data_IF_427168765954
#
_entry.id   IF_427168765954
#
_cell.length_a   1.000
_cell.length_b   1.000
_cell.length_c   1.000
_cell.angle_alpha   90.00
_cell.angle_beta   90.00
_cell.angle_gamma   90.00
#
_symmetry.space_group_name_H-M   'P 1'
#
loop_
_entity.id
_entity.type
_entity.pdbx_description
1 polymer ?
#
# COMPACT_ATOMS: atom_id res chain seq x y z
N UNK A 1 13.21 -0.89 7.14
CA UNK A 1 13.12 -1.25 5.63
C UNK A 1 12.45 -0.15 5.25
N UNK A 2 12.86 0.29 3.98
CA UNK A 2 11.82 0.94 3.26
C UNK A 2 11.04 0.25 2.18
N UNK A 3 9.53 0.43 1.91
CA UNK A 3 8.76 -0.13 1.41
C UNK A 3 9.29 -0.36 0.28
N UNK A 4 9.76 0.94 -0.64
CA UNK A 4 10.43 0.97 -1.82
C UNK A 4 11.78 0.08 -2.13
N UNK A 5 12.31 0.08 -1.13
CA UNK A 5 13.60 -0.86 -1.40
C UNK A 5 13.43 -1.95 -1.25
N UNK A 6 12.69 -2.80 -0.44
CA UNK A 6 11.92 -4.13 -0.52
C UNK A 6 11.28 -4.60 -2.06
N UNK A 7 10.19 -3.78 -2.10
CA UNK A 7 9.46 -4.02 -3.53
C UNK A 7 10.32 -4.04 -4.62
N UNK A 8 11.67 -3.21 -4.94
CA UNK A 8 12.05 -2.89 -5.67
C UNK A 8 13.24 -4.37 -5.99
N UNK A 9 13.67 -4.68 -4.81
CA UNK A 9 14.80 -5.89 -4.80
C UNK A 9 14.20 -7.16 -5.18
N UNK A 10 13.02 -7.18 -5.03
CA UNK A 10 11.53 -8.12 -5.21
C UNK A 10 11.68 -8.60 -6.74
N UNK A 11 11.58 -7.30 -7.19
CA UNK A 11 10.41 -6.97 -8.75
C UNK A 11 11.62 -7.19 -9.43
N UNK A 12 13.19 -6.51 -9.22
CA UNK A 12 14.36 -7.28 -10.04
C UNK A 12 14.96 -8.30 -10.06
N UNK A 13 14.65 -9.17 -8.71
CA UNK A 13 14.75 -10.69 -8.55
C UNK A 13 13.80 -11.71 -9.22
N UNK A 14 13.03 -11.50 -8.98
CA UNK A 14 11.16 -12.26 -9.62
C UNK A 14 10.73 -11.47 -10.25
N UNK A 15 11.29 -11.06 -11.47
CA UNK A 15 10.34 -10.12 -12.59
C UNK A 15 9.00 -10.99 -12.95
N UNK A 16 8.89 -12.07 -12.89
CA UNK A 16 7.26 -12.65 -13.24
C UNK A 16 6.51 -12.35 -12.11
N UNK A 17 6.49 -11.98 -11.38
CA UNK A 17 5.66 -11.71 -9.93
C UNK A 17 4.43 -10.49 -10.15
N UNK A 18 5.21 -9.68 -10.96
CA UNK A 18 4.33 -8.79 -11.46
C UNK A 18 3.88 -8.71 -12.90
N UNK A 19 2.33 -8.26 -12.65
CA UNK A 19 1.28 -8.33 -13.42
C UNK A 19 0.78 -7.17 -14.00
N UNK A 20 0.52 -6.59 -14.95
CA UNK A 20 0.19 -5.09 -15.45
C UNK A 20 -1.53 -4.95 -15.33
N UNK A 21 -2.36 -4.18 -14.49
CA UNK A 21 -3.59 -4.69 -14.50
C UNK A 21 -4.35 -4.05 -16.05
N UNK A 22 -5.16 -4.46 -16.30
CA UNK A 22 -6.04 -4.24 -17.33
C UNK A 22 -7.31 -3.71 -16.47
N UNK A 23 -7.13 -2.20 -17.22
CA UNK A 23 -8.19 -1.45 -16.84
C UNK A 23 -9.08 -0.71 -17.48
N UNK A 24 -10.51 -1.43 -17.78
CA UNK A 24 -11.66 -0.74 -18.56
C UNK A 24 -11.93 0.77 -18.31
N UNK A 25 -11.81 1.93 -18.96
CA UNK A 25 -12.22 3.21 -18.91
C UNK A 25 -13.55 3.44 -19.09
N UNK A 26 -14.58 4.04 -18.09
CA UNK A 26 -15.90 4.54 -18.59
C UNK A 26 -15.54 5.17 -20.40
N UNK A 27 -16.51 5.26 -20.95
CA UNK A 27 -16.66 5.95 -22.38
C UNK A 27 -17.71 6.69 -22.46
N UNK A 28 -17.25 8.36 -23.00
CA UNK A 28 -18.32 8.84 -23.16
C UNK A 28 -19.01 8.61 -24.59
N UNK A 29 -20.28 8.54 -24.58
CA UNK A 29 -21.08 8.52 -25.74
C UNK A 29 -22.12 9.27 -26.10
N UNK A 30 -21.46 10.68 -27.13
CA UNK A 30 -22.28 11.56 -27.15
C UNK A 30 -22.99 12.59 -25.83
N UNK A 31 -21.79 12.62 -25.11
CA UNK A 31 -21.96 13.31 -24.27
C UNK A 31 -22.40 12.54 -22.78
N UNK A 32 -22.70 11.20 -22.88
CA UNK A 32 -23.29 10.15 -21.72
C UNK A 32 -22.35 9.28 -21.13
N UNK A 33 -21.69 9.37 -20.11
CA UNK A 33 -20.31 8.57 -19.72
C UNK A 33 -21.43 7.76 -19.24
N UNK A 34 -20.53 6.25 -19.89
CA UNK A 34 -21.35 4.71 -19.77
C UNK A 34 -20.07 3.89 -18.69
N UNK A 35 -20.77 3.50 -18.01
CA UNK A 35 -19.99 3.15 -16.71
C UNK A 35 -19.55 1.56 -17.46
N UNK A 36 -18.27 1.63 -16.72
CA UNK A 36 -17.78 -0.28 -17.04
C UNK A 36 -19.06 -0.90 -16.55
N UNK A 37 -19.21 -2.16 -17.04
CA UNK A 37 -19.97 -3.07 -16.76
C UNK A 37 -18.97 -4.20 -15.97
N UNK A 38 -18.97 -3.85 -14.59
CA UNK A 38 -18.30 -5.14 -14.20
C UNK A 38 -18.45 -6.39 -13.43
N UNK A 39 -19.86 -6.81 -14.36
CA UNK A 39 -20.49 -7.86 -14.25
C UNK A 39 -20.11 -9.06 -15.27
N UNK A 40 -19.49 -8.41 -16.37
CA UNK A 40 -18.82 -8.82 -17.49
C UNK A 40 -17.42 -9.56 -16.52
N UNK A 41 -16.81 -11.14 -17.53
CA UNK A 41 -15.94 -11.35 -17.02
C UNK A 41 -14.61 -10.74 -16.93
N UNK A 42 -13.73 -10.95 -15.77
CA UNK A 42 -12.05 -9.62 -15.65
C UNK A 42 -11.38 -9.83 -17.00
N UNK A 43 -11.02 -9.04 -17.46
CA UNK A 43 -10.23 -8.38 -18.68
C UNK A 43 -8.97 -9.22 -17.78
N UNK A 44 -8.56 -9.23 -16.58
CA UNK A 44 -6.86 -9.54 -16.14
C UNK A 44 -7.27 -11.04 -15.76
N UNK A 45 -5.60 -11.18 -16.07
CA UNK A 45 -4.89 -13.33 -15.92
C UNK A 45 -6.22 -13.84 -14.88
N UNK A 46 -7.29 -13.55 -14.09
CA UNK A 46 -8.08 -14.57 -14.14
C UNK A 46 -8.89 -13.52 -12.88
N UNK A 47 -10.39 -14.84 -12.57
CA UNK A 47 -11.26 -13.89 -11.83
C UNK A 47 -10.81 -14.03 -10.27
N UNK A 48 -11.61 -12.81 -9.46
CA UNK A 48 -11.04 -12.80 -7.84
C UNK A 48 -12.56 -13.42 -7.42
N UNK A 49 -12.31 -13.72 -5.97
CA UNK A 49 -13.33 -13.92 -5.36
C UNK A 49 -13.50 -12.64 -4.11
N UNK A 50 -12.08 -12.53 -3.55
CA UNK A 50 -12.03 -11.47 -2.55
C UNK A 50 -11.56 -10.29 -2.73
N UNK A 51 -11.80 -9.32 -3.05
CA UNK A 51 -11.41 -8.32 -2.63
C UNK A 51 -11.28 -7.21 -1.16
N UNK A 52 -9.81 -6.95 -0.34
CA UNK A 52 -9.43 -6.53 0.78
C UNK A 52 -9.13 -5.28 0.44
N UNK A 53 -9.46 -4.28 1.39
CA UNK A 53 -8.70 -2.76 0.90
C UNK A 53 -8.28 -2.71 2.24
N UNK A 54 -7.06 -2.30 2.31
CA UNK A 54 -6.43 -1.52 3.16
C UNK A 54 -6.89 0.42 3.33
N UNK A 55 -7.88 0.92 3.70
CA UNK A 55 -8.34 1.71 3.66
C UNK A 55 -7.36 3.16 4.00
N UNK A 56 -6.45 2.75 4.86
CA UNK A 56 -5.31 3.95 5.23
C UNK A 56 -4.49 4.03 3.70
N UNK A 57 -4.31 3.47 2.93
CA UNK A 57 -3.75 3.22 2.13
C UNK A 57 -4.05 3.99 0.37
N UNK A 58 -4.93 4.28 0.73
CA UNK A 58 -6.48 5.08 -0.10
C UNK A 58 -6.69 6.22 0.47
N UNK A 59 -6.77 6.37 1.80
CA UNK A 59 -7.37 7.79 2.56
C UNK A 59 -6.16 8.79 2.23
N UNK A 60 -4.74 7.98 2.45
CA UNK A 60 -3.80 9.38 2.78
C UNK A 60 -3.93 10.05 1.45
N UNK A 61 -3.63 9.28 0.52
CA UNK A 61 -3.44 9.70 -1.22
C UNK A 61 -4.75 10.47 -1.89
N UNK A 62 -6.09 10.33 -1.22
CA UNK A 62 -6.97 11.02 -1.51
C UNK A 62 -7.13 12.22 -0.65
N UNK A 63 -6.51 12.66 0.13
CA UNK A 63 -6.89 13.66 1.43
C UNK A 63 -5.77 14.68 1.04
N UNK A 64 -4.41 14.10 0.64
CA UNK A 64 -2.92 15.00 0.65
C UNK A 64 -2.42 14.34 -0.22
N UNK A 65 -2.61 14.37 -1.46
CA UNK A 65 -1.94 13.65 -2.70
C UNK A 65 -0.56 14.43 -2.59
N UNK A 66 0.53 13.88 -3.26
CA UNK A 66 2.02 14.50 -3.62
C UNK A 66 1.85 15.47 -5.07
N UNK A 67 1.54 14.61 -6.13
CA UNK A 67 1.46 15.11 -7.36
C UNK A 67 0.39 15.99 -7.85
N UNK A 68 -0.60 16.04 -6.97
CA UNK A 68 -2.04 16.88 -7.68
C UNK A 68 -2.45 18.09 -6.25
N UNK A 69 -3.23 19.20 -6.60
CA UNK A 69 -3.74 20.13 -5.39
C UNK A 69 -4.75 18.89 -4.38
N UNK A 70 -4.20 19.34 -2.92
CA UNK A 70 -5.23 18.89 -2.05
C UNK A 70 -6.51 18.62 -2.36
N UNK A 71 -7.56 18.40 -1.83
CA UNK A 71 -9.38 18.50 -1.88
C UNK A 71 -9.50 19.82 -1.33
N UNK A 72 -10.41 20.56 -1.29
CA UNK A 72 -11.13 21.83 -0.88
C UNK A 72 -11.75 21.48 0.51
N UNK A 73 -12.46 20.78 0.47
CA UNK A 73 -12.89 20.04 2.11
C UNK A 73 -12.97 18.65 2.03
N UNK A 74 -13.70 18.37 3.07
CA UNK A 74 -14.24 16.82 3.53
C UNK A 74 -14.89 15.79 2.38
N UNK A 75 -16.37 16.85 2.08
CA UNK A 75 -16.72 15.92 0.55
C UNK A 75 -15.81 15.69 -0.47
N UNK A 76 -15.15 16.58 -0.94
CA UNK A 76 -14.34 16.63 -2.18
C UNK A 76 -13.74 15.34 -1.43
N UNK A 77 -12.87 15.10 -0.56
CA UNK A 77 -11.88 13.78 -0.08
C UNK A 77 -13.03 12.60 -0.07
N UNK A 78 -14.13 12.67 0.67
CA UNK A 78 -14.77 11.43 0.75
C UNK A 78 -15.17 10.87 -0.89
N UNK A 79 -15.61 11.88 -2.16
CA UNK A 79 -16.20 11.77 -3.53
C UNK A 79 -14.70 10.52 -3.88
N UNK A 80 -13.52 12.21 -3.58
CA UNK A 80 -12.49 11.01 -4.17
C UNK A 80 -12.05 9.96 -3.58
N UNK A 81 -12.41 9.42 -2.31
CA UNK A 81 -11.82 7.82 -1.92
C UNK A 81 -13.32 7.42 -2.55
N UNK A 82 -14.74 7.67 -2.64
CA UNK A 82 -15.49 6.64 -3.52
C UNK A 82 -15.32 5.80 -4.88
N UNK A 83 -14.56 7.62 -5.64
CA UNK A 83 -14.19 7.15 -6.96
C UNK A 83 -12.67 6.17 -6.60
N UNK A 84 -11.77 6.09 -5.95
CA UNK A 84 -10.76 5.33 -6.02
C UNK A 84 -11.35 3.80 -5.63
N UNK A 85 -11.95 3.54 -4.26
CA UNK A 85 -12.94 2.02 -4.51
C UNK A 85 -13.54 1.69 -5.81
N UNK A 86 -14.20 2.55 -6.27
CA UNK A 86 -15.09 2.28 -7.71
C UNK A 86 -13.96 1.76 -8.68
N UNK A 87 -13.06 2.51 -8.56
CA UNK A 87 -11.59 2.16 -9.62
C UNK A 87 -11.07 0.48 -9.20
N UNK A 88 -11.29 0.72 -7.59
CA UNK A 88 -10.07 -0.85 -7.55
C UNK A 88 -11.21 -1.77 -7.99
N UNK A 89 -12.42 -1.81 -7.57
CA UNK A 89 -13.51 -2.56 -7.50
C UNK A 89 -13.91 -2.83 -9.24
N UNK A 90 -13.77 -2.27 -10.10
CA UNK A 90 -13.92 -1.86 -11.36
C UNK A 90 -12.49 -2.99 -12.15
N UNK A 91 -11.21 -3.18 -11.72
CA UNK A 91 -10.37 -3.91 -11.55
C UNK A 91 -10.20 -4.82 -11.67
N UNK A 92 -10.65 -5.62 -10.05
CA UNK A 92 -10.58 -6.50 -9.91
C UNK A 92 -11.91 -7.39 -9.63
N UNK A 93 -12.92 -6.73 -10.17
CA UNK A 93 -14.42 -7.48 -9.98
C UNK A 93 -14.65 -8.31 -8.86
N UNK A 94 -14.80 -8.17 -7.63
CA UNK A 94 -14.60 -9.61 -6.56
C UNK A 94 -15.81 -10.36 -6.93
N UNK A 95 -16.14 -11.60 -6.77
CA UNK A 95 -17.27 -11.86 -7.24
C UNK A 95 -18.28 -12.91 -5.85
N UNK A 96 -17.16 -12.70 -4.67
CA UNK A 96 -17.76 -12.62 -3.43
C UNK A 96 -17.79 -11.95 -2.34
N UNK A 97 -16.68 -10.99 -1.79
CA UNK A 97 -16.50 -10.11 -0.95
C UNK A 97 -15.87 -9.15 -1.56
N UNK A 98 -15.92 -8.17 -0.74
CA UNK A 98 -15.51 -6.64 -0.25
C UNK A 98 -15.47 -6.61 0.83
N UNK A 99 -14.13 -6.64 1.20
CA UNK A 99 -13.66 -6.33 2.49
C UNK A 99 -13.30 -4.78 2.90
N UNK A 100 -13.63 -4.04 3.86
CA UNK A 100 -12.90 -2.73 3.60
C UNK A 100 -12.36 -2.61 5.24
N UNK A 101 -10.74 -2.30 5.39
CA UNK A 101 -10.77 -1.94 6.35
C UNK A 101 -9.81 -0.95 7.08
N UNK A 102 -9.94 -0.48 7.79
CA UNK A 102 -9.58 0.93 8.43
C UNK A 102 -9.05 0.67 9.51
N UNK A 103 -7.99 1.01 9.97
CA UNK A 103 -6.74 1.16 11.06
C UNK A 103 -7.82 1.87 12.29
N UNK A 104 -7.83 0.66 13.04
CA UNK A 104 -8.32 1.00 14.53
C UNK A 104 -6.61 1.27 15.67
N UNK A 105 -7.37 1.02 16.91
CA UNK A 105 -6.27 1.14 17.79
C UNK A 105 -5.33 -0.02 17.56
N UNK A 106 -4.22 0.66 17.53
CA UNK A 106 -2.99 0.00 16.96
C UNK A 106 -1.85 -0.95 18.20
N UNK A 107 -1.05 -1.76 18.45
CA UNK A 107 -0.66 -2.53 19.44
C UNK A 107 0.63 -1.59 19.75
N UNK A 108 0.70 -1.27 21.15
CA UNK A 108 1.96 -0.55 21.45
C UNK A 108 2.90 -0.71 20.77
N UNK A 109 3.67 -1.35 20.17
CA UNK A 109 4.76 -2.07 19.23
C UNK A 109 4.68 -0.90 18.42
N UNK A 110 3.78 -0.84 17.40
CA UNK A 110 2.90 -0.32 15.65
C UNK A 110 2.89 1.38 16.69
N UNK A 111 2.66 1.69 17.72
CA UNK A 111 2.13 3.05 18.33
C UNK A 111 3.76 4.18 18.36
N UNK A 112 4.55 3.42 18.87
CA UNK A 112 5.77 3.85 19.12
C UNK A 112 6.39 4.24 17.65
N UNK A 113 5.91 3.60 16.80
CA UNK A 113 6.17 4.42 15.36
C UNK A 113 5.41 5.19 14.71
N UNK A 114 4.20 4.90 14.85
CA UNK A 114 3.44 5.81 14.48
C UNK A 114 3.69 7.18 15.00
N UNK A 115 4.17 7.42 16.67
CA UNK A 115 3.91 8.56 17.02
C UNK A 115 5.41 9.16 16.52
N UNK A 116 6.47 8.67 16.00
CA UNK A 116 7.70 8.78 15.77
C UNK A 116 7.49 9.62 14.49
N UNK A 117 6.93 8.80 13.44
CA UNK A 117 5.87 9.30 12.05
C UNK A 117 5.86 10.85 12.11
N UNK A 118 4.80 10.60 13.47
CA UNK A 118 3.82 12.01 12.98
C UNK A 118 4.73 12.93 13.77
N UNK A 119 5.46 12.70 14.87
CA UNK A 119 6.27 13.97 15.21
C UNK A 119 7.41 14.64 14.09
N UNK A 120 7.94 13.28 13.10
CA UNK A 120 8.77 14.02 12.16
C UNK A 120 7.82 14.76 10.92
N UNK A 121 6.45 13.98 10.16
CA UNK A 121 5.77 15.07 9.42
C UNK A 121 5.33 16.36 10.02
N UNK A 122 5.06 16.33 11.35
CA UNK A 122 4.29 17.76 11.75
C UNK A 122 5.88 18.87 12.35
N UNK A 123 7.17 17.80 12.54
CA UNK A 123 8.61 18.88 12.34
C UNK A 123 8.64 19.29 10.53
N UNK A 124 8.24 18.18 9.76
CA UNK A 124 8.41 18.82 8.61
C UNK A 124 8.00 19.83 8.15
N UNK A 125 6.37 19.89 8.35
CA UNK A 125 5.22 20.37 7.49
C UNK A 125 6.12 21.77 8.18
N UNK A 126 6.52 21.91 9.32
CA UNK A 126 7.10 23.12 10.19
C UNK A 126 7.96 24.01 10.05
N UNK A 127 9.23 22.87 9.24
CA UNK A 127 10.16 23.73 8.25
C UNK A 127 9.73 23.80 6.91
N UNK A 128 8.66 23.30 6.28
CA UNK A 128 8.56 23.81 4.86
C UNK A 128 7.89 24.46 4.84
N UNK A 129 7.09 25.29 5.90
CA UNK A 129 6.21 26.52 6.27
C UNK A 129 7.23 27.37 6.33
N UNK A 130 7.82 27.50 7.19
CA UNK A 130 8.89 28.56 7.46
C UNK A 130 10.00 28.99 6.07
N UNK A 131 10.18 27.58 5.35
CA UNK A 131 11.16 27.73 4.12
C UNK A 131 9.96 28.34 2.69
N UNK A 132 8.54 27.87 3.01
CA UNK A 132 7.63 29.05 1.96
C UNK A 132 8.07 30.60 2.19
N UNK A 133 7.44 30.71 3.81
CA UNK A 133 7.49 32.19 3.84
C UNK A 133 8.64 32.91 3.60
N UNK A 134 10.19 32.66 3.80
CA UNK A 134 11.43 32.78 3.56
C UNK A 134 11.59 33.32 2.29
N UNK A 135 10.81 32.32 0.62
CA UNK A 135 10.83 32.12 -0.35
C UNK A 135 9.77 33.27 -1.18
N UNK A 136 8.99 33.48 -0.45
CA UNK A 136 7.60 34.58 -0.44
C UNK A 136 8.04 35.67 -0.23
N UNK A 137 8.47 35.91 0.53
CA UNK A 137 9.36 37.41 1.37
C UNK A 137 10.27 37.96 0.63
N UNK A 138 11.26 36.88 0.32
CA UNK A 138 12.52 37.12 -0.97
C UNK A 138 11.58 37.48 -2.45
N UNK A 139 10.50 36.98 -2.56
CA UNK A 139 9.85 37.49 -3.98
C UNK A 139 8.92 38.74 -4.18
N UNK A 140 8.31 38.74 -2.54
CA UNK A 140 7.33 39.71 -2.85
C UNK A 140 8.41 41.03 -2.20
N UNK A 141 9.57 41.26 -1.66
CA UNK A 141 10.70 42.22 -1.90
C UNK A 141 11.62 42.67 -3.26
N UNK A 142 11.48 41.35 -3.95
CA UNK A 142 11.74 41.70 -5.71
C UNK A 142 10.28 42.32 -6.63
N UNK A 143 9.32 42.15 -5.89
CA UNK A 143 8.30 42.67 -6.50
C UNK A 143 7.60 41.64 -7.84
N UNK A 144 8.26 40.44 -7.29
CA UNK A 144 7.39 39.23 -8.25
C UNK A 144 5.92 39.15 -7.54
N UNK A 145 4.92 38.24 -8.90
CA UNK A 145 3.43 38.20 -8.81
C UNK A 145 3.55 37.01 -7.81
N UNK A 146 2.74 36.79 -6.87
CA UNK A 146 2.88 35.82 -5.70
C UNK A 146 1.20 35.15 -5.85
N UNK A 147 1.51 33.69 -5.24
CA UNK A 147 0.24 33.51 -5.19
C UNK A 147 -0.76 34.05 -3.96
N UNK A 148 -2.25 33.91 -3.69
CA UNK A 148 -2.98 34.63 -2.18
C UNK A 148 -1.64 33.73 -1.06
N UNK A 149 -1.72 34.08 -0.03
CA UNK A 149 -1.79 33.08 1.15
C UNK A 149 -2.74 32.00 1.00
N UNK A 150 -2.55 30.61 2.03
CA UNK A 150 -3.36 29.65 2.01
C UNK A 150 -4.19 29.99 3.64
N UNK A 151 -5.16 30.21 3.29
CA UNK A 151 -5.86 30.17 4.99
C UNK A 151 -5.61 29.19 6.05
N UNK A 152 -5.50 29.24 7.14
CA UNK A 152 -5.50 28.39 8.03
C UNK A 152 -6.11 27.40 7.91
N UNK A 153 -7.64 27.82 7.68
CA UNK A 153 -8.63 26.76 7.72
C UNK A 153 -8.45 25.99 6.57
N UNK A 154 -7.56 26.01 5.77
CA UNK A 154 -7.31 25.45 4.11
C UNK A 154 -6.28 24.30 4.17
N UNK A 155 -6.10 24.27 5.20
CA UNK A 155 -4.35 23.31 5.79
C UNK A 155 -5.19 22.08 6.30
N UNK A 156 -5.36 20.57 5.80
CA UNK A 156 -5.90 19.26 6.00
C UNK A 156 -4.53 18.62 7.14
N UNK A 157 -5.42 18.69 8.45
CA UNK A 157 -4.42 17.94 9.13
C UNK A 157 -4.08 16.85 9.28
N UNK A 158 -3.15 15.90 8.47
CA UNK A 158 -3.46 14.15 7.62
C UNK A 158 -3.26 13.23 9.30
N UNK A 159 -2.93 13.97 10.96
CA UNK A 159 -3.10 13.60 11.88
C UNK A 159 -4.52 12.92 12.33
N UNK A 160 -5.27 13.76 12.02
CA UNK A 160 -6.88 13.22 11.97
C UNK A 160 -6.96 11.95 11.45
N UNK A 161 -5.97 11.40 10.72
CA UNK A 161 -6.76 9.71 10.36
C UNK A 161 -5.69 9.18 11.67
N UNK A 162 -6.97 9.05 11.84
CA UNK A 162 -6.17 8.34 13.66
C UNK A 162 -7.55 8.08 14.15
N UNK A 163 -7.36 7.05 14.77
CA UNK A 163 -9.23 6.47 15.64
C UNK A 163 -9.35 7.62 16.61
N UNK A 164 -10.92 7.23 16.85
CA UNK A 164 -11.18 8.56 17.45
C UNK A 164 -11.66 10.03 17.09
N UNK A 165 -11.10 10.36 16.59
CA UNK A 165 -11.24 11.45 15.73
C UNK A 165 -12.50 11.56 15.29
N UNK A 166 -12.70 13.04 14.82
CA UNK A 166 -14.27 13.39 14.35
C UNK A 166 -14.57 13.18 12.84
N UNK A 167 -13.40 13.67 12.03
CA UNK A 167 -13.03 12.75 11.11
C UNK A 167 -13.05 11.27 10.63
N UNK A 168 -12.74 10.81 11.05
CA UNK A 168 -12.82 9.05 11.08
C UNK A 168 -14.53 8.55 11.57
N UNK A 169 -15.04 9.27 12.39
CA UNK A 169 -16.70 9.18 12.45
C UNK A 169 -17.32 9.15 11.48
N UNK A 170 -16.86 10.32 10.61
CA UNK A 170 -17.67 11.03 9.17
C UNK A 170 -17.47 10.43 8.06
N UNK A 171 -15.97 9.85 8.19
CA UNK A 171 -15.63 8.68 7.01
C UNK A 171 -16.35 7.37 7.38
N UNK A 172 -16.46 6.95 8.01
CA UNK A 172 -17.30 6.25 8.77
C UNK A 172 -18.58 6.04 7.91
N UNK A 173 -19.33 6.67 8.72
CA UNK A 173 -20.29 7.04 7.88
C UNK A 173 -21.12 7.27 6.51
N UNK A 174 -19.63 8.05 5.79
CA UNK A 174 -19.63 8.49 4.52
C UNK A 174 -19.90 6.79 3.95
N UNK A 175 -18.61 5.58 4.36
CA UNK A 175 -18.55 4.48 4.10
C UNK A 175 -19.87 3.80 4.11
N UNK A 176 -20.49 4.05 4.88
CA UNK A 176 -21.69 3.06 5.15
C UNK A 176 -22.85 3.73 4.23
N UNK A 177 -23.05 4.94 3.81
CA UNK A 177 -23.69 5.64 2.63
C UNK A 177 -23.36 4.61 1.61
N UNK A 178 -22.37 4.88 1.11
CA UNK A 178 -21.35 4.67 -0.32
C UNK A 178 -21.84 3.13 -0.41
N UNK A 179 -21.27 2.29 0.53
CA UNK A 179 -21.72 0.55 0.34
C UNK A 179 -23.21 0.39 0.04
N UNK A 180 -24.40 1.00 0.95
CA UNK A 180 -26.15 0.94 0.72
C UNK A 180 -26.15 1.75 -0.55
N UNK A 181 -25.68 2.44 -0.62
CA UNK A 181 -25.65 3.24 -2.44
C UNK A 181 -25.13 2.02 -3.75
N UNK A 182 -24.03 1.52 -3.61
CA UNK A 182 -23.15 0.58 -4.42
C UNK A 182 -24.41 -0.70 -4.82
N UNK A 183 -24.71 -1.22 -3.30
CA UNK A 183 -25.69 -2.67 -3.66
C UNK A 183 -26.60 -2.19 -3.72
N UNK A 184 -27.36 -1.06 -3.71
CA UNK A 184 -28.80 -0.46 -4.26
C UNK A 184 -28.88 -0.19 -5.35
N UNK A 185 -27.58 0.13 -6.30
CA UNK A 185 -27.60 0.70 -7.21
C UNK A 185 -26.58 -0.04 -8.90
N UNK A 186 -25.86 -0.88 -8.02
CA UNK A 186 -24.53 -1.23 -9.02
C UNK A 186 -25.14 -3.04 -8.80
N UNK A 187 -25.19 -3.50 -10.00
CA UNK A 187 -25.76 -5.10 -10.30
C UNK A 187 -24.63 -5.84 -9.99
N UNK A 188 -23.17 -5.55 -10.23
CA UNK A 188 -21.73 -6.10 -10.18
C UNK A 188 -22.22 -6.35 -8.43
N UNK A 189 -22.76 -5.55 -7.18
CA UNK A 189 -22.55 -5.29 -6.36
C UNK A 189 -24.18 -6.34 -5.74
N UNK A 190 -24.53 -6.49 -6.37
CA UNK A 190 -25.78 -7.30 -5.99
C UNK A 190 -25.67 -8.65 -5.35
N UNK A 191 -24.76 -9.29 -5.40
CA UNK A 191 -24.13 -10.84 -5.07
C UNK A 191 -22.87 -11.14 -4.22
N UNK A 192 -22.67 -9.90 -4.15
CA UNK A 192 -21.46 -10.02 -2.91
C UNK A 192 -21.66 -10.07 -1.57
N UNK A 193 -21.07 -10.25 -0.90
CA UNK A 193 -20.76 -9.92 0.84
C UNK A 193 -20.05 -8.18 0.85
N UNK A 194 -20.02 -7.95 1.44
CA UNK A 194 -19.39 -6.10 1.93
C UNK A 194 -19.32 -6.35 3.36
N UNK A 195 -17.81 -6.12 4.09
CA UNK A 195 -17.67 -6.13 5.23
C UNK A 195 -17.14 -4.49 5.60
N UNK A 196 -17.34 -3.60 6.25
CA UNK A 196 -16.62 -2.47 6.89
C UNK A 196 -16.09 -2.63 8.05
N UNK A 197 -14.79 -2.87 8.75
CA UNK A 197 -14.56 -2.80 9.47
C UNK A 197 -13.93 -1.43 10.29
N UNK A 198 -14.47 -0.59 10.41
CA UNK A 198 -14.24 0.77 11.06
C UNK A 198 -13.16 1.05 11.95
N UNK A 199 -12.84 2.23 12.38
CA UNK A 199 -11.37 2.60 12.96
C UNK A 199 -11.59 2.23 14.64
N UNK A 200 -13.31 2.05 14.79
CA UNK A 200 -13.51 1.76 16.12
C UNK A 200 -13.43 -0.05 16.95
N UNK A 201 -13.34 -0.98 15.30
CA UNK A 201 -12.57 -1.75 15.42
C UNK A 201 -11.38 -1.76 15.81
N UNK A 202 -10.67 -2.40 17.07
CA UNK A 202 -9.12 -2.87 17.70
C UNK A 202 -8.17 -3.22 16.48
N UNK A 203 -6.83 -2.76 16.14
CA UNK A 203 -5.91 -3.04 15.39
C UNK A 203 -5.80 -2.64 13.91
N UNK A 204 -4.62 -2.95 13.66
CA UNK A 204 -4.13 -1.97 11.94
C UNK A 204 -5.17 -2.84 10.88
N UNK A 205 -5.59 -1.99 9.35
CA UNK A 205 -5.92 -2.81 8.63
C UNK A 205 -5.87 -3.97 8.14
N UNK A 206 -4.32 -3.93 7.64
CA UNK A 206 -3.69 -4.85 7.49
C UNK A 206 -3.87 -6.53 8.63
N UNK A 207 -3.83 -5.86 9.79
CA UNK A 207 -4.08 -7.33 10.49
C UNK A 207 -5.45 -7.91 10.73
N UNK A 208 -5.89 -7.11 10.42
CA UNK A 208 -7.87 -7.20 10.38
C UNK A 208 -8.17 -7.81 9.48
N UNK A 209 -7.46 -7.71 8.12
CA UNK A 209 -8.13 -8.37 7.26
C UNK A 209 -7.20 -9.94 6.93
N UNK A 210 -6.27 -10.27 7.71
CA UNK A 210 -5.33 -11.22 7.72
C UNK A 210 -5.99 -12.06 9.36
N UNK A 211 -6.19 -11.66 10.05
CA UNK A 211 -7.11 -12.37 10.96
C UNK A 211 -8.19 -12.86 10.45
N UNK A 212 -9.30 -11.96 9.49
CA UNK A 212 -10.59 -12.37 8.94
C UNK A 212 -10.11 -13.39 7.63
N UNK A 213 -8.62 -13.37 7.17
CA UNK A 213 -8.51 -14.84 6.32
C UNK A 213 -7.74 -15.74 7.10
N UNK A 214 -7.56 -16.20 8.02
CA UNK A 214 -7.17 -17.15 8.98
C UNK A 214 -8.25 -17.87 9.85
N UNK A 215 -9.46 -16.95 10.15
CA UNK A 215 -10.56 -17.76 10.66
C UNK A 215 -11.09 -17.84 9.66
N UNK A 216 -11.27 -17.69 8.19
CA UNK A 216 -12.10 -18.51 7.55
C UNK A 216 -11.28 -19.38 6.73
N UNK A 217 -10.08 -19.10 6.43
CA UNK A 217 -9.56 -20.86 6.48
C UNK A 217 -9.46 -21.47 7.82
N UNK A 218 -9.55 -21.38 8.63
CA UNK A 218 -9.96 -22.25 10.00
C UNK A 218 -11.50 -23.07 9.91
N UNK A 219 -12.27 -22.40 9.19
CA UNK A 219 -13.85 -23.20 8.69
C UNK A 219 -13.45 -24.12 8.23
N UNK A 220 -14.36 -25.30 8.17
CA UNK A 220 -14.67 -26.12 7.34
C UNK A 220 -15.02 -26.47 6.20
N UNK A 221 -16.10 -25.26 6.20
CA UNK A 221 -16.91 -24.74 4.93
C UNK A 221 -15.99 -23.52 3.83
N UNK A 222 -14.42 -23.51 4.26
CA UNK A 222 -13.63 -22.35 3.78
C UNK A 222 -13.53 -23.47 2.27
N UNK A 223 -13.35 -22.25 1.60
CA UNK A 223 -13.12 -23.21 -0.26
C UNK A 223 -12.01 -22.64 -0.57
N UNK A 224 -10.73 -23.68 -0.17
CA UNK A 224 -9.39 -23.73 -0.37
C UNK A 224 -8.80 -22.94 -1.63
N UNK A 225 -9.69 -22.83 -2.68
CA UNK A 225 -8.93 -22.83 -3.80
C UNK A 225 -9.70 -20.73 -4.25
N UNK A 226 -10.45 -20.14 -2.80
CA UNK A 226 -10.69 -19.20 -3.05
C UNK A 226 -9.28 -17.76 -3.12
N UNK A 227 -9.78 -17.11 -4.30
CA UNK A 227 -8.89 -16.26 -5.06
C UNK A 227 -8.99 -14.87 -4.44
N UNK A 228 -7.87 -14.41 -3.74
CA UNK A 228 -7.75 -13.13 -3.16
C UNK A 228 -7.03 -12.27 -3.72
N UNK A 229 -7.21 -10.94 -3.06
CA UNK A 229 -6.64 -9.54 -3.96
C UNK A 229 -6.66 -8.88 -2.72
N UNK A 230 -5.26 -8.48 -2.01
CA UNK A 230 -5.28 -6.93 -1.71
C UNK A 230 -4.64 -6.43 -1.65
N UNK A 231 -5.55 -4.76 -1.58
CA UNK A 231 -4.95 -3.69 -2.05
C UNK A 231 -4.35 -3.19 -0.96
N UNK A 232 -3.01 -2.79 -1.16
CA UNK A 232 -1.87 -1.69 -0.67
C UNK A 232 -1.01 -1.85 -1.15
N UNK A 233 0.21 -0.64 -1.07
CA UNK A 233 1.14 -0.36 -1.40
C UNK A 233 2.41 -1.02 -0.40
N UNK A 234 2.39 -1.50 0.84
CA UNK A 234 2.95 -1.84 2.27
C UNK A 234 3.91 -3.00 1.76
N UNK A 235 5.25 -3.12 2.46
CA UNK A 235 5.95 -4.15 1.73
C UNK A 235 6.00 -5.36 2.79
N UNK A 236 5.16 -5.28 3.90
CA UNK A 236 4.81 -6.22 5.03
C UNK A 236 3.48 -6.96 4.43
N UNK A 237 2.70 -6.25 3.33
CA UNK A 237 1.78 -6.98 2.74
C UNK A 237 2.00 -8.43 1.65
N UNK A 238 2.93 -8.12 1.73
CA UNK A 238 4.10 -9.63 0.64
C UNK A 238 3.87 -10.83 1.67
N UNK A 239 4.78 -10.32 2.81
CA UNK A 239 4.99 -11.15 3.56
C UNK A 239 3.61 -11.53 4.77
N UNK A 240 2.74 -10.71 4.77
CA UNK A 240 1.62 -11.35 5.29
C UNK A 240 0.73 -11.86 4.67
N UNK A 241 0.63 -11.71 3.40
CA UNK A 241 -0.14 -12.32 2.25
C UNK A 241 0.69 -13.92 2.13
N UNK A 242 1.66 -14.10 2.29
CA UNK A 242 2.53 -15.69 1.86
C UNK A 242 2.43 -16.53 3.36
N UNK A 243 2.30 -15.85 4.57
CA UNK A 243 2.24 -16.18 5.86
C UNK A 243 0.34 -17.04 6.07
N UNK A 244 0.08 -16.59 4.79
CA UNK A 244 -2.15 -16.86 5.02
C UNK A 244 -2.02 -18.57 4.55
N UNK A 245 -0.98 -18.86 3.77
CA UNK A 245 -0.71 -20.06 3.00
C UNK A 245 -1.92 -20.15 2.31
N UNK A 246 -2.62 -19.16 1.53
CA UNK A 246 -3.58 -19.19 0.64
C UNK A 246 -2.57 -19.84 -0.72
N UNK A 247 -3.82 -20.67 -1.57
CA UNK A 247 -3.06 -21.05 -2.67
C UNK A 247 -2.96 -19.70 -3.28
N UNK A 248 -4.42 -19.53 -3.71
CA UNK A 248 -4.45 -17.96 -4.54
C UNK A 248 -4.23 -16.76 -4.32
N UNK A 249 -3.09 -16.30 -3.48
CA UNK A 249 -3.25 -14.58 -3.38
C UNK A 249 -2.70 -13.67 -3.94
N UNK A 250 -2.84 -12.30 -3.94
CA UNK A 250 -2.24 -11.44 -4.72
C UNK A 250 -2.84 -10.38 -4.39
N UNK A 251 -1.63 -9.09 -4.41
CA UNK A 251 -1.37 -8.13 -3.98
C UNK A 251 -1.94 -6.91 -5.13
N UNK A 252 -2.75 -6.02 -5.32
CA UNK A 252 -3.05 -4.60 -6.05
C UNK A 252 -1.97 -3.43 -5.44
N UNK A 253 -1.53 -2.76 -6.39
CA UNK A 253 -1.11 -1.46 -5.94
C UNK A 253 -0.63 -0.79 -7.30
N UNK A 254 -0.73 0.73 -7.20
CA UNK A 254 -0.31 1.41 -7.72
C UNK A 254 1.31 1.70 -8.57
N UNK A 255 1.36 1.96 -9.83
CA UNK A 255 2.59 1.50 -10.44
C UNK A 255 3.53 2.50 -9.65
N UNK A 256 4.66 2.08 -8.88
CA UNK A 256 6.06 2.90 -8.69
C UNK A 256 6.61 4.07 -9.69
N UNK A 257 6.03 5.05 -10.49
CA UNK A 257 7.21 5.55 -11.10
C UNK A 257 8.09 6.46 -11.07
N UNK A 258 9.62 5.89 -10.91
CA UNK A 258 10.45 6.82 -9.94
C UNK A 258 10.94 8.35 -11.14
N UNK A 259 11.06 9.37 -9.80
CA UNK A 259 11.78 10.95 -10.34
C UNK A 259 10.76 11.35 -10.99
N UNK A 260 9.68 11.48 -10.40
CA UNK A 260 8.19 11.89 -11.13
C UNK A 260 8.61 13.71 -10.94
N UNK A 261 8.00 14.60 -11.57
CA UNK A 261 8.26 16.05 -11.83
C UNK A 261 7.01 16.29 -10.78
N UNK A 262 7.30 17.29 -9.55
CA UNK A 262 6.82 17.97 -8.36
C UNK A 262 6.13 19.26 -9.07
N UNK A 263 4.96 19.57 -8.76
CA UNK A 263 5.16 21.14 -8.97
C UNK A 263 5.42 22.04 -7.86
N UNK A 264 6.03 23.24 -7.69
CA UNK A 264 6.67 24.29 -6.81
C UNK A 264 5.33 24.24 -5.59
N UNK A 265 5.96 23.83 -4.75
CA UNK A 265 5.01 24.54 -3.38
C UNK A 265 4.42 25.54 -3.19
N UNK A 266 5.20 26.76 -4.05
CA UNK A 266 5.24 28.62 -3.78
C UNK A 266 3.88 28.97 -4.44
N UNK A 267 4.71 28.59 -6.08
CA UNK A 267 3.80 28.73 -6.69
C UNK A 267 3.09 27.69 -8.28
N UNK A 268 2.94 26.51 -8.03
CA UNK A 268 2.13 25.39 -8.48
C UNK A 268 3.37 24.90 -9.73
N UNK A 269 3.99 25.45 -10.20
CA UNK A 269 4.38 25.42 -11.89
C UNK A 269 5.29 23.87 -11.76
N UNK A 270 5.70 23.37 -12.71
CA UNK A 270 6.77 22.42 -12.58
C UNK A 270 8.19 22.90 -13.28
N UNK A 271 9.36 22.29 -12.71
CA UNK A 271 10.31 22.53 -13.66
C UNK A 271 11.71 23.16 -12.64
N UNK A 272 11.31 23.35 -11.57
CA UNK A 272 11.93 24.05 -10.19
C UNK A 272 11.60 23.40 -8.98
N UNK A 273 13.02 23.83 -8.16
CA UNK A 273 12.63 23.62 -6.57
C UNK A 273 11.77 24.84 -6.08
N UNK A 274 11.16 25.07 -4.55
CA UNK A 274 10.94 25.68 -3.82
C UNK A 274 12.31 27.36 -4.09
N UNK A 275 13.53 26.74 -3.19
CA UNK A 275 14.55 27.32 -3.31
C UNK A 275 14.58 28.70 -4.84
N UNK A 276 14.26 28.10 -6.02
CA UNK A 276 14.53 28.73 -7.53
C UNK A 276 13.62 29.08 -7.64
N UNK A 277 12.26 29.27 -6.91
CA UNK A 277 10.92 29.68 -7.52
C UNK A 277 11.22 31.16 -7.50
N UNK A 278 10.46 31.69 -9.15
CA UNK A 278 10.54 33.23 -9.22
C UNK A 278 9.07 34.02 -9.54
N UNK A 279 7.99 32.88 -8.78
CA UNK A 279 6.49 33.68 -8.61
C UNK A 279 5.73 32.73 -9.34
N UNK A 280 4.81 33.63 -9.76
CA UNK A 280 3.74 33.12 -10.87
C UNK A 280 4.10 34.10 -11.96
N UNK A 281 3.85 32.99 -13.07
CA UNK A 281 4.37 33.41 -14.78
C UNK A 281 4.02 34.76 -14.88
N UNK A 282 4.29 35.92 -15.40
CA UNK A 282 4.11 36.87 -16.39
C UNK A 282 3.69 36.33 -17.31
N UNK A 283 2.74 36.09 -18.11
CA UNK A 283 1.85 36.38 -19.59
C UNK A 283 2.41 35.40 -20.33
N UNK A 284 3.64 35.40 -20.47
CA UNK A 284 4.17 34.50 -22.19
C UNK A 284 4.92 33.22 -21.86
N UNK A 285 4.16 32.42 -20.75
CA UNK A 285 5.02 31.17 -21.42
C UNK A 285 3.44 29.80 -22.00
N UNK A 286 4.35 29.77 -23.21
CA UNK A 286 2.63 28.98 -23.83
C UNK A 286 2.49 27.53 -23.93
N UNK A 287 1.23 26.96 -24.47
CA UNK A 287 0.15 26.32 -24.37
C UNK A 287 0.77 24.81 -24.03
N UNK A 288 1.46 24.31 -23.59
CA UNK A 288 2.25 23.71 -22.83
C UNK A 288 2.68 22.98 -21.52
N UNK A 289 1.77 23.62 -20.68
CA UNK A 289 1.28 22.72 -19.42
C UNK A 289 0.23 21.91 -19.40
N UNK A 290 0.87 20.30 -19.98
CA UNK A 290 -0.10 19.12 -19.32
C UNK A 290 -0.85 19.09 -18.40
N UNK A 291 -2.68 19.50 -18.30
CA UNK A 291 -3.04 19.45 -17.25
C UNK A 291 -2.34 18.17 -16.06
N UNK A 292 -2.73 18.42 -14.97
CA UNK A 292 -1.96 16.90 -14.02
C UNK A 292 -3.41 15.98 -14.43
N UNK A 293 -4.51 16.15 -15.05
CA UNK A 293 -5.84 15.28 -14.83
C UNK A 293 -5.11 14.53 -15.73
N UNK A 294 -5.00 14.35 -17.29
CA UNK A 294 -4.19 13.14 -18.26
C UNK A 294 -3.12 12.50 -17.54
N UNK A 295 -2.96 12.46 -16.26
CA UNK A 295 -1.88 11.29 -15.81
C UNK A 295 -2.05 10.13 -14.70
N UNK A 296 -2.74 9.28 -16.12
CA UNK A 296 -3.47 8.24 -14.94
C UNK A 296 -2.63 7.16 -14.78
N UNK A 297 -2.66 7.26 -13.03
CA UNK A 297 -1.74 6.16 -12.76
C UNK A 297 -2.47 4.78 -12.94
N UNK A 298 -1.04 3.72 -13.23
CA UNK A 298 -1.11 2.71 -13.61
C UNK A 298 -1.25 1.60 -12.60
N UNK A 299 -1.89 0.34 -12.17
CA UNK A 299 -2.09 -0.45 -11.32
C UNK A 299 -1.39 -1.82 -12.10
N UNK A 300 -0.57 -2.42 -10.84
CA UNK A 300 0.03 -3.37 -10.92
C UNK A 300 -0.18 -4.91 -9.88
N UNK A 301 -0.19 -6.40 -10.31
CA UNK A 301 -0.34 -7.25 -9.45
C UNK A 301 0.61 -7.71 -8.81
N UNK A 302 1.10 -8.10 -7.94
CA UNK A 302 2.06 -9.03 -7.31
C UNK A 302 1.43 -9.91 -7.00
N UNK A 303 1.63 -11.18 -7.54
CA UNK A 303 0.96 -12.30 -7.74
C UNK A 303 2.12 -13.43 -6.86
N UNK A 304 1.83 -13.81 -5.51
CA UNK A 304 2.17 -14.36 -4.30
C UNK A 304 2.42 -16.12 -4.83
N UNK A 305 1.33 -16.53 -5.54
CA UNK A 305 1.70 -17.84 -6.30
C UNK A 305 3.20 -18.13 -7.14
N UNK A 306 3.60 -17.20 -7.98
CA UNK A 306 4.66 -16.93 -8.65
C UNK A 306 5.32 -16.70 -7.90
N UNK A 307 6.11 -16.14 -6.99
CA UNK A 307 6.72 -15.57 -6.08
C UNK A 307 7.04 -17.45 -5.38
N UNK A 308 5.95 -18.25 -4.60
CA UNK A 308 5.97 -19.24 -4.35
C UNK A 308 6.87 -20.17 -4.92
N UNK A 309 6.79 -20.25 -6.42
CA UNK A 309 7.47 -21.11 -7.16
C UNK A 309 9.01 -20.92 -7.45
N UNK A 310 9.15 -19.68 -7.29
CA UNK A 310 10.55 -19.29 -7.11
C UNK A 310 11.39 -19.21 -6.13
N UNK A 311 10.30 -18.95 -4.53
CA UNK A 311 10.93 -19.44 -3.09
C UNK A 311 11.23 -20.76 -3.20
N UNK A 312 10.23 -21.61 -3.83
CA UNK A 312 10.62 -22.63 -3.84
C UNK A 312 12.11 -23.50 -4.72
N UNK A 313 12.37 -22.97 -5.41
CA UNK A 313 13.38 -23.25 -6.52
C UNK A 313 14.68 -22.42 -5.37
N UNK A 314 14.41 -21.44 -4.83
CA UNK A 314 15.74 -20.55 -4.53
C UNK A 314 16.21 -21.58 -3.37
N UNK A 315 15.08 -21.78 -2.35
CA UNK A 315 15.29 -22.02 -0.84
C UNK A 315 15.13 -23.62 -0.79
N UNK A 316 15.28 -24.84 -2.07
CA UNK A 316 15.73 -26.02 -2.67
C UNK A 316 16.69 -27.03 -2.20
N UNK A 317 17.08 -27.57 -1.08
CA UNK A 317 18.09 -28.40 -0.55
C UNK A 317 17.78 -28.93 -0.65
N UNK A 318 18.56 -30.09 -1.52
CA UNK A 318 18.34 -31.20 -2.09
C UNK A 318 19.11 -32.49 -1.00
N UNK A 319 20.16 -32.35 0.09
CA UNK A 319 20.77 -32.82 0.99
C UNK A 319 20.17 -32.62 2.36
N UNK A 320 19.12 -32.13 2.18
CA UNK A 320 17.88 -31.92 4.12
C UNK A 320 18.21 -33.47 4.69
N UNK A 321 18.57 -33.48 6.07
CA UNK A 321 18.09 -34.57 6.88
C UNK A 321 16.97 -34.90 7.33
N UNK A 322 16.33 -34.17 6.85
CA UNK A 322 14.70 -34.03 7.07
C UNK A 322 13.58 -33.73 5.80
N UNK A 323 12.21 -34.26 5.96
CA UNK A 323 11.74 -34.23 4.91
C UNK A 323 11.65 -32.41 4.22
N UNK A 324 11.86 -31.94 2.74
CA UNK A 324 11.54 -30.58 2.55
C UNK A 324 9.83 -30.92 2.51
N UNK A 325 9.60 -29.51 3.14
CA UNK A 325 8.09 -28.47 3.37
C UNK A 325 8.30 -27.18 3.10
N UNK A 326 7.62 -26.83 1.87
CA UNK A 326 7.98 -25.43 1.49
C UNK A 326 6.92 -24.44 1.85
N UNK A 327 5.67 -24.91 2.72
CA UNK A 327 5.29 -24.01 3.72
C UNK A 327 6.31 -23.56 4.89
N UNK A 328 6.80 -24.51 5.58
CA UNK A 328 7.75 -23.99 6.79
C UNK A 328 8.67 -23.94 6.08
N UNK A 329 9.36 -23.25 5.11
CA UNK A 329 10.40 -23.28 4.39
C UNK A 329 9.75 -21.55 4.14
N UNK A 330 8.78 -21.41 3.67
CA UNK A 330 8.16 -20.18 3.33
C UNK A 330 7.94 -19.31 4.56
N UNK A 331 7.59 -19.35 6.12
CA UNK A 331 7.73 -19.19 7.04
C UNK A 331 8.71 -18.72 7.65
N UNK A 332 10.37 -19.57 7.44
CA UNK A 332 11.49 -19.00 8.07
C UNK A 332 11.83 -17.77 6.96
N UNK A 333 11.74 -18.09 5.95
CA UNK A 333 11.45 -16.90 4.92
C UNK A 333 10.95 -15.59 5.35
N UNK A 334 10.01 -15.88 5.75
CA UNK A 334 9.03 -14.62 5.87
C UNK A 334 9.72 -13.64 7.39
N UNK A 335 9.97 -15.06 8.45
CA UNK A 335 10.85 -14.60 9.20
C UNK A 335 12.54 -13.91 9.64
N UNK A 336 13.28 -14.66 8.29
CA UNK A 336 14.48 -14.05 7.85
C UNK A 336 14.08 -12.62 7.66
N UNK A 337 13.18 -12.16 6.89
CA UNK A 337 12.92 -10.89 6.07
C UNK A 337 12.80 -9.67 7.75
N UNK A 338 12.40 -10.35 8.58
CA UNK A 338 12.19 -9.35 9.60
C UNK A 338 13.56 -8.72 9.96
N UNK A 339 14.04 -9.42 9.70
CA UNK A 339 16.00 -9.19 10.41
C UNK A 339 16.51 -7.87 9.47
N UNK A 340 16.09 -7.64 8.25
CA UNK A 340 16.16 -6.50 7.54
C UNK A 340 15.47 -5.37 7.77
N UNK A 341 14.67 -5.47 8.55
CA UNK A 341 14.09 -4.29 9.83
C UNK A 341 12.57 -3.63 9.21
N UNK A 342 11.57 -4.12 10.26
CA UNK A 342 10.51 -4.21 9.93
C UNK A 342 9.92 -2.64 10.75
N UNK A 343 8.25 -2.71 11.02
CA UNK A 343 7.75 -1.81 11.90
C UNK A 343 8.27 -1.61 13.04
N UNK A 344 8.21 -2.99 14.00
CA UNK A 344 8.30 -2.75 15.27
C UNK A 344 9.85 -3.22 15.90
N UNK A 345 11.04 -3.25 15.00
CA UNK A 345 12.46 -3.45 15.50
C UNK A 345 13.40 -2.67 14.50
N UNK A 346 14.51 -2.12 15.08
CA UNK A 346 14.97 -1.27 14.08
C UNK A 346 16.00 -2.15 13.33
N UNK A 347 16.46 -1.86 12.10
CA UNK A 347 17.27 -2.45 11.10
C UNK A 347 18.37 -2.85 12.00
N UNK A 348 19.23 -4.41 12.01
CA UNK A 348 20.19 -4.37 12.23
C UNK A 348 21.27 -3.49 11.28
N UNK A 349 22.02 -3.06 11.95
CA UNK A 349 23.43 -2.22 11.02
C UNK A 349 24.31 -2.98 10.07
N UNK A 350 24.17 -4.31 10.13
CA UNK A 350 24.59 -5.08 9.15
C UNK A 350 23.73 -5.51 7.89
N UNK A 351 22.81 -5.21 8.03
CA UNK A 351 22.01 -5.89 7.15
C UNK A 351 21.27 -4.57 6.30
N UNK A 352 21.86 -4.45 5.54
CA UNK A 352 20.73 -3.77 4.20
C UNK A 352 20.47 -4.72 2.98
N UNK A 353 19.46 -4.17 2.44
CA UNK A 353 18.45 -4.90 1.19
C UNK A 353 19.55 -4.09 0.49
N UNK A 354 19.89 -3.39 0.21
CA UNK A 354 20.62 -2.19 -0.82
C UNK A 354 21.61 -3.67 -1.22
N UNK A 355 22.57 -4.03 -0.09
CA UNK A 355 23.85 -4.76 -0.08
C UNK A 355 24.10 -6.61 -0.11
N UNK A 356 22.46 -6.91 -0.83
CA UNK A 356 21.84 -8.42 -0.69
C UNK A 356 21.84 -9.43 0.56
N UNK A 357 21.76 -8.48 1.39
CA UNK A 357 21.22 -8.70 3.22
C UNK A 357 20.28 -10.51 2.80
N UNK A 358 19.32 -10.12 2.27
CA UNK A 358 18.20 -11.51 1.82
C UNK A 358 19.24 -12.56 1.36
N UNK A 359 19.84 -12.06 0.50
CA UNK A 359 20.55 -13.18 -0.08
C UNK A 359 21.90 -14.00 0.67
N UNK A 360 21.91 -13.14 1.74
CA UNK A 360 22.94 -13.53 2.75
C UNK A 360 22.60 -14.58 3.53
N UNK A 361 21.60 -13.99 4.27
CA UNK A 361 20.39 -14.38 5.14
C UNK A 361 19.83 -15.82 4.93
N UNK A 362 19.64 -15.76 3.32
CA UNK A 362 19.15 -17.40 2.61
C UNK A 362 20.33 -18.16 2.72
N UNK A 363 21.43 -17.82 2.22
CA UNK A 363 23.04 -18.50 2.51
C UNK A 363 22.78 -19.16 3.88
N UNK A 364 22.76 -18.37 4.90
CA UNK A 364 23.78 -18.98 6.37
C UNK A 364 22.17 -19.47 6.77
N UNK A 365 20.87 -19.62 6.44
CA UNK A 365 19.71 -20.44 6.53
C UNK A 365 20.00 -22.11 6.37
N UNK A 366 20.06 -21.87 4.93
CA UNK A 366 20.35 -22.90 4.08
C UNK A 366 21.43 -24.04 5.18
N UNK A 367 22.49 -23.70 5.25
CA UNK A 367 23.52 -24.17 6.37
C UNK A 367 23.44 -24.37 7.53
N UNK A 368 22.07 -23.77 8.28
CA UNK A 368 21.98 -23.86 9.67
C UNK A 368 20.67 -24.85 9.55
N UNK A 369 19.85 -25.07 8.50
CA UNK A 369 18.81 -25.99 8.31
C UNK A 369 19.50 -27.49 8.57
N UNK A 370 20.74 -27.54 7.52
CA UNK A 370 21.52 -28.97 7.38
C UNK A 370 22.03 -29.30 8.79
N UNK A 371 22.57 -28.45 9.67
CA UNK A 371 23.26 -28.02 10.68
C UNK A 371 22.29 -28.80 12.08
N UNK A 372 21.24 -28.58 11.64
CA UNK A 372 20.91 -28.37 13.23
C UNK A 372 19.06 -29.32 12.90
N UNK A 373 19.14 -29.81 11.58
CA UNK A 373 18.38 -30.56 11.27
C UNK A 373 16.91 -30.63 11.48
N UNK A 374 16.45 -29.29 10.93
CA UNK A 374 14.99 -28.94 11.18
C UNK A 374 14.60 -27.16 10.87
N UNK A 375 13.69 -26.70 10.71
CA UNK A 375 13.28 -25.13 10.35
C UNK A 375 13.46 -24.18 11.56
N UNK A 376 13.59 -23.24 11.14
CA UNK A 376 13.75 -21.55 12.48
C UNK A 376 12.29 -21.79 12.98
N UNK A 377 11.63 -21.91 12.09
CA UNK A 377 9.94 -21.44 12.86
C UNK A 377 9.04 -22.58 12.47
N UNK A 378 8.01 -22.55 13.69
CA UNK A 378 6.86 -23.43 13.64
C UNK A 378 5.79 -22.79 14.19
N UNK A 379 4.94 -22.59 13.35
CA UNK A 379 3.63 -22.39 13.15
C UNK A 379 3.71 -20.51 14.24
N UNK A 380 4.59 -19.69 14.08
CA UNK A 380 4.75 -18.83 14.59
C UNK A 380 6.09 -18.50 15.70
N UNK A 381 6.15 -19.63 15.79
CA UNK A 381 6.77 -19.55 17.49
C UNK A 381 8.76 -19.97 16.55
N UNK A 382 9.08 -19.50 17.36
CA UNK A 382 10.77 -19.28 16.92
C UNK A 382 11.46 -19.97 17.60
N UNK A 383 12.49 -21.39 16.93
CA UNK A 383 13.40 -22.25 17.67
C UNK A 383 15.01 -21.39 17.57
N UNK A 384 14.73 -20.80 19.08
CA UNK A 384 15.57 -19.77 19.05
C UNK A 384 17.43 -20.46 18.92
N UNK A 385 17.23 -21.51 19.90
CA UNK A 385 18.74 -22.39 19.34
C UNK A 385 19.47 -22.31 17.91
N UNK A 386 17.96 -22.25 17.03
CA UNK A 386 18.58 -22.20 15.92
C UNK A 386 19.00 -20.91 15.32
N UNK A 387 17.89 -20.06 15.33
CA UNK A 387 18.06 -18.93 15.11
C UNK A 387 19.27 -18.19 15.75
N UNK A 388 19.84 -18.22 17.23
CA UNK A 388 21.56 -18.20 17.22
C UNK A 388 22.63 -18.72 16.43
N UNK A 389 21.93 -20.14 15.62
CA UNK A 389 23.48 -20.04 15.11
C UNK A 389 24.43 -19.81 13.82
N UNK A 390 25.71 -19.61 13.98
CA UNK A 390 26.37 -19.02 13.40
C UNK A 390 26.20 -19.99 12.47
N UNK A 391 26.71 -20.50 11.33
CA UNK A 391 27.57 -21.73 10.90
C UNK A 391 29.14 -20.83 10.71
N UNK A 392 29.50 -21.64 11.99
CA UNK A 392 31.03 -21.59 12.41
C UNK A 392 32.17 -21.59 11.04
N UNK A 393 32.78 -20.76 10.90
CA UNK A 393 33.04 -21.29 9.25
C UNK A 393 34.22 -22.30 9.20
#
# INVERSE_FOLDING_TARGET
MGVPAFFRWLSRKYPAIICNANEERPVDVNGVRVPVDCTQPNPNFQEFDNLYLDMNGIIHPCTHPEDRPAPRNEDEMFALIFEYIDRMFAIVRPRRLLYMAIDGVAPRAKMNQQRSRRFRSSKEAFEKEEQIRKVRERLEAEGCPLPPPKAEEDKFDSNCITPGTPFMARLADALRYYIHNRITNDAAWAKIEVILSDANFPGEGEHKIMDYIRHQRASPDHDPNTVHCLCGADADLIMLGLATHEANFNIIREEFVPNQPRPCELCGQYGHELNDCQGLATDEAGPDQSSPLDKSTNFVFIRLPVLREYLEKELAMPNLPFPFDLERVIDDWVFMCFFVGNDFLPHLPSLEIREGAIDRLIKLYKDVCVLSQGYLTENGNVEIDRAQRTPTS
#
